data_IF_368591011487
#
_entry.id   IF_368591011487
#
_cell.length_a   1.000
_cell.length_b   1.000
_cell.length_c   1.000
_cell.angle_alpha   90.00
_cell.angle_beta   90.00
_cell.angle_gamma   90.00
#
_symmetry.space_group_name_H-M   'P 1'
#
loop_
_entity.id
_entity.type
_entity.pdbx_description
1 polymer ?
#
# COMPACT_ATOMS: atom_id res chain seq x y z
N UNK A 1 -8.32 -27.03 9.26
CA UNK A 1 -8.72 -28.62 8.36
C UNK A 1 -9.43 -29.58 8.64
N UNK A 2 -8.64 -30.17 9.72
CA UNK A 2 -9.09 -31.28 10.56
C UNK A 2 -10.84 -31.20 11.08
N UNK A 3 -11.53 -29.89 10.84
CA UNK A 3 -12.61 -29.50 11.24
C UNK A 3 -13.85 -29.23 10.16
N UNK A 4 -13.16 -29.02 9.05
CA UNK A 4 -13.94 -29.43 8.01
C UNK A 4 -13.84 -30.63 7.03
N UNK A 5 -12.91 -31.75 7.51
CA UNK A 5 -12.96 -33.02 7.11
C UNK A 5 -14.03 -34.25 8.53
N UNK A 6 -14.66 -33.26 9.30
CA UNK A 6 -15.19 -34.24 9.85
C UNK A 6 -16.31 -34.86 9.58
N UNK A 7 -16.92 -36.13 9.49
CA UNK A 7 -17.80 -36.53 8.87
C UNK A 7 -19.51 -36.40 9.28
N UNK A 8 -19.41 -35.70 10.33
CA UNK A 8 -20.38 -35.14 10.70
C UNK A 8 -20.95 -33.65 10.82
N UNK A 9 -19.94 -32.98 10.02
CA UNK A 9 -20.29 -31.58 9.52
C UNK A 9 -21.49 -31.22 8.99
N UNK A 10 -21.92 -30.71 9.33
CA UNK A 10 -23.27 -29.33 8.52
C UNK A 10 -22.68 -29.25 6.86
N UNK A 11 -23.32 -29.13 5.91
CA UNK A 11 -22.40 -28.91 4.79
C UNK A 11 -21.92 -27.23 4.63
N UNK A 12 -23.12 -26.96 5.53
CA UNK A 12 -22.52 -25.20 5.45
C UNK A 12 -21.40 -24.61 6.51
N UNK A 13 -21.20 -25.59 7.55
CA UNK A 13 -20.20 -25.04 8.42
C UNK A 13 -19.01 -25.62 7.44
N UNK A 14 -19.02 -26.69 6.79
CA UNK A 14 -17.99 -27.45 5.94
C UNK A 14 -17.52 -26.14 4.80
N UNK A 15 -18.47 -25.30 3.95
CA UNK A 15 -18.31 -24.65 3.58
C UNK A 15 -17.60 -23.42 4.06
N UNK A 16 -18.17 -22.98 5.24
CA UNK A 16 -17.52 -21.99 6.42
C UNK A 16 -15.94 -22.07 6.86
N UNK A 17 -16.01 -23.46 7.12
CA UNK A 17 -14.45 -24.03 7.15
C UNK A 17 -13.18 -23.67 6.20
N UNK A 18 -14.01 -23.73 4.82
CA UNK A 18 -13.11 -23.43 3.58
C UNK A 18 -12.82 -22.51 3.60
N UNK A 19 -13.49 -21.35 3.74
CA UNK A 19 -13.34 -19.79 3.32
C UNK A 19 -12.78 -19.92 4.12
N UNK A 20 -12.53 -20.10 5.75
CA UNK A 20 -11.92 -19.55 6.89
C UNK A 20 -10.31 -19.66 6.74
N UNK A 21 -9.96 -21.19 6.16
CA UNK A 21 -8.85 -22.21 5.36
C UNK A 21 -8.59 -21.16 3.83
N UNK A 22 -9.14 -20.82 3.60
CA UNK A 22 -8.85 -20.20 2.01
C UNK A 22 -8.28 -18.70 2.35
N UNK A 23 -8.34 -17.95 3.16
CA UNK A 23 -8.22 -16.71 3.86
C UNK A 23 -7.19 -17.01 4.53
N UNK A 24 -7.22 -17.44 5.36
CA UNK A 24 -5.53 -17.33 6.41
C UNK A 24 -4.89 -18.20 5.10
N UNK A 25 -4.81 -19.32 4.26
CA UNK A 25 -4.13 -19.51 3.22
C UNK A 25 -3.45 -18.27 2.60
N UNK A 26 -4.17 -17.81 2.26
CA UNK A 26 -4.04 -16.26 1.19
C UNK A 26 -3.24 -15.52 2.33
N UNK A 27 -3.63 -15.45 3.16
CA UNK A 27 -2.77 -14.30 4.27
C UNK A 27 -0.94 -14.74 4.63
N UNK A 28 -0.99 -16.10 4.97
CA UNK A 28 0.43 -16.99 5.17
C UNK A 28 1.10 -16.61 3.43
N UNK A 29 0.25 -16.84 2.73
CA UNK A 29 1.02 -16.76 1.34
C UNK A 29 1.47 -15.06 0.97
N UNK A 30 0.81 -14.24 1.74
CA UNK A 30 0.99 -12.86 1.69
C UNK A 30 2.23 -12.42 2.57
N UNK A 31 1.93 -13.06 3.57
CA UNK A 31 3.43 -13.17 4.75
C UNK A 31 4.42 -13.25 4.22
N UNK A 32 4.51 -14.75 3.46
CA UNK A 32 5.70 -15.12 2.80
C UNK A 32 6.39 -14.22 1.81
N UNK A 33 5.57 -13.77 1.01
CA UNK A 33 5.98 -13.40 -0.13
C UNK A 33 6.33 -11.38 0.44
N UNK A 34 5.73 -10.58 1.37
CA UNK A 34 6.05 -9.33 1.71
C UNK A 34 7.81 -9.49 2.88
N UNK A 35 7.42 -10.38 3.36
CA UNK A 35 9.41 -11.03 3.99
C UNK A 35 10.20 -11.15 3.47
N UNK A 36 9.79 -12.04 2.42
CA UNK A 36 10.96 -12.57 0.73
C UNK A 36 10.64 -10.87 0.08
N UNK A 37 9.87 -10.16 -0.52
CA UNK A 37 10.03 -9.16 -0.65
C UNK A 37 11.53 -7.94 0.28
N UNK A 38 10.80 -7.64 1.68
CA UNK A 38 11.61 -6.90 2.50
C UNK A 38 13.09 -7.66 2.37
N UNK A 39 13.34 -8.78 2.73
CA UNK A 39 14.97 -9.85 2.35
C UNK A 39 15.24 -8.97 1.11
N UNK A 40 15.10 -9.33 0.28
CA UNK A 40 15.54 -9.13 -0.84
C UNK A 40 16.01 -7.61 -1.16
N UNK A 41 14.82 -6.45 -0.68
CA UNK A 41 15.16 -5.11 -0.83
C UNK A 41 16.40 -4.82 0.06
N UNK A 42 16.36 -5.51 1.73
CA UNK A 42 17.60 -5.15 2.19
C UNK A 42 19.23 -5.82 2.07
N UNK A 43 18.81 -6.84 1.02
CA UNK A 43 20.33 -7.60 1.14
C UNK A 43 20.73 -7.01 -0.72
N UNK A 44 19.86 -6.00 -1.36
CA UNK A 44 20.25 -5.64 -2.65
C UNK A 44 20.87 -5.24 -2.53
N UNK A 45 22.28 -5.31 -3.07
CA UNK A 45 23.60 -4.02 -3.26
C UNK A 45 23.42 -3.77 -4.80
N UNK A 46 22.51 -3.99 -5.42
CA UNK A 46 21.96 -3.57 -6.70
C UNK A 46 21.12 -2.49 -6.93
N UNK A 47 21.74 -1.55 -7.57
CA UNK A 47 20.40 -0.25 -7.79
C UNK A 47 19.21 -1.13 -8.31
N UNK A 48 18.17 -0.45 -7.90
CA UNK A 48 16.89 -0.79 -8.91
C UNK A 48 16.93 -0.33 -10.43
N UNK A 49 16.46 -1.59 -10.98
CA UNK A 49 15.97 -0.71 -12.65
C UNK A 49 15.42 0.26 -12.98
N UNK A 50 16.50 1.46 -13.60
CA UNK A 50 15.03 2.34 -13.80
C UNK A 50 15.13 2.58 -15.11
N UNK A 51 13.88 2.95 -15.63
CA UNK A 51 13.12 2.98 -17.19
C UNK A 51 12.10 4.38 -17.41
N UNK A 52 12.25 5.01 -18.41
CA UNK A 52 11.44 5.91 -18.80
C UNK A 52 9.74 5.31 -18.57
N UNK A 53 9.37 6.06 -17.62
CA UNK A 53 8.12 5.67 -17.00
C UNK A 53 7.13 6.53 -16.95
N UNK A 54 5.92 6.40 -17.59
CA UNK A 54 4.72 7.40 -17.51
C UNK A 54 3.74 7.35 -16.33
N UNK A 55 3.66 8.56 -15.57
CA UNK A 55 3.81 8.15 -13.53
C UNK A 55 1.83 8.11 -14.14
N UNK A 56 1.11 8.81 -15.13
CA UNK A 56 -0.08 8.84 -14.93
C UNK A 56 -0.43 7.33 -15.46
N UNK A 57 0.03 6.72 -15.95
CA UNK A 57 -0.12 5.21 -16.59
C UNK A 57 0.15 4.44 -15.53
N UNK A 58 1.04 4.54 -14.72
CA UNK A 58 1.69 3.89 -13.35
C UNK A 58 0.67 3.96 -12.34
N UNK A 59 0.11 5.20 -12.11
CA UNK A 59 -1.30 5.71 -11.01
C UNK A 59 -2.39 4.95 -10.93
N UNK A 60 -2.62 5.14 -12.42
CA UNK A 60 -4.33 4.23 -12.76
C UNK A 60 -3.86 3.12 -12.78
N UNK A 61 -3.38 2.38 -13.37
CA UNK A 61 -2.94 0.94 -12.59
C UNK A 61 -3.11 0.39 -11.59
N UNK A 62 -2.50 1.45 -10.98
CA UNK A 62 -2.64 0.80 -9.23
C UNK A 62 -4.25 1.07 -8.78
N UNK A 63 -4.34 2.13 -9.44
CA UNK A 63 -5.90 2.14 -8.90
C UNK A 63 -6.91 1.03 -9.44
N UNK A 64 -6.43 0.76 -10.28
CA UNK A 64 -7.55 -0.39 -11.21
C UNK A 64 -7.24 -1.55 -10.31
N UNK A 65 -6.07 -1.76 -10.34
CA UNK A 65 -5.18 -3.16 -9.53
C UNK A 65 -6.10 -3.42 -7.67
N UNK A 66 -6.03 -2.00 -7.06
CA UNK A 66 -6.53 -2.09 -6.09
C UNK A 66 -8.32 -2.00 -5.99
N UNK A 67 -8.78 -1.25 -7.07
CA UNK A 67 -10.22 -1.77 -7.19
C UNK A 67 -11.01 -3.25 -7.57
N UNK A 68 -10.29 -3.72 -8.50
CA UNK A 68 -10.63 -5.07 -8.76
C UNK A 68 -10.36 -6.00 -7.66
N UNK A 69 -9.47 -5.84 -6.67
CA UNK A 69 -8.60 -6.65 -5.68
C UNK A 69 -9.90 -6.50 -4.28
N UNK A 70 -10.48 -5.11 -4.54
CA UNK A 70 -11.53 -4.70 -3.03
C UNK A 70 -12.49 -5.37 -3.30
N UNK A 71 -12.61 -6.24 -2.21
CA UNK A 71 -14.85 -6.30 -2.02
C UNK A 71 -15.57 -5.48 -1.81
N UNK A 72 -15.11 -4.14 -1.56
CA UNK A 72 -16.07 -2.95 -1.36
C UNK A 72 -15.70 -2.19 -2.85
N UNK A 73 -17.17 -1.50 -3.03
CA UNK A 73 -17.17 -0.66 -3.82
C UNK A 73 -16.48 0.79 -3.45
N UNK A 74 -15.59 0.98 -3.83
CA UNK A 74 -14.23 1.72 -3.07
C UNK A 74 -14.05 2.68 -4.66
N UNK A 75 -14.64 4.25 -3.91
CA UNK A 75 -13.96 5.05 -5.07
C UNK A 75 -12.56 6.03 -4.72
N UNK A 76 -12.11 6.16 -6.00
CA UNK A 76 -10.82 6.20 -5.86
C UNK A 76 -10.50 7.04 -6.74
N UNK A 77 -10.18 8.17 -6.78
CA UNK A 77 -9.90 9.71 -7.32
C UNK A 77 -8.29 9.85 -7.50
N UNK A 78 -8.48 10.54 -9.02
CA UNK A 78 -6.74 10.66 -9.17
C UNK A 78 -6.66 11.85 -10.16
N UNK A 79 -5.74 12.39 -8.91
CA UNK A 79 -5.12 13.90 -9.33
C UNK A 79 -3.83 13.93 -9.98
N UNK A 80 -3.39 14.07 -10.89
CA UNK A 80 -2.14 14.03 -11.87
C UNK A 80 -1.76 15.79 -11.56
N UNK A 81 -0.78 16.07 -11.71
CA UNK A 81 0.00 16.93 -11.62
C UNK A 81 -0.09 18.08 -12.69
N UNK A 82 0.35 17.20 -13.99
CA UNK A 82 0.03 17.17 -15.56
C UNK A 82 -0.75 16.43 -16.53
N UNK A 83 -1.23 16.61 -17.19
CA UNK A 83 -1.76 15.79 -18.19
C UNK A 83 -0.46 14.25 -18.66
N UNK A 84 0.49 14.78 -19.10
CA UNK A 84 1.56 13.61 -19.29
C UNK A 84 2.61 13.81 -18.77
N UNK A 85 2.92 13.15 -17.97
CA UNK A 85 4.20 13.73 -17.31
C UNK A 85 5.29 11.89 -16.80
N UNK A 86 6.39 11.78 -17.77
CA UNK A 86 7.86 10.45 -18.05
C UNK A 86 8.38 10.83 -16.56
N UNK A 87 9.27 10.05 -16.02
CA UNK A 87 9.88 9.92 -15.08
C UNK A 87 11.19 9.12 -15.02
N UNK A 88 12.30 9.19 -15.54
CA UNK A 88 13.21 7.83 -14.94
C UNK A 88 13.42 7.28 -14.13
N UNK A 89 12.44 6.31 -13.77
CA UNK A 89 12.55 5.58 -11.93
C UNK A 89 12.32 3.99 -12.46
N UNK A 90 12.05 3.43 -11.07
CA UNK A 90 11.70 2.38 -11.01
C UNK A 90 10.08 2.02 -11.34
N UNK A 91 9.42 1.74 -12.24
CA UNK A 91 7.89 1.63 -12.20
C UNK A 91 7.66 0.75 -11.23
N UNK A 92 8.47 -0.94 -11.23
CA UNK A 92 7.83 -1.44 -10.13
C UNK A 92 7.86 -1.13 -8.91
N UNK A 93 8.82 -0.46 -8.43
CA UNK A 93 8.79 0.31 -7.04
C UNK A 93 7.80 0.72 -6.67
N UNK A 94 7.86 2.13 -7.16
CA UNK A 94 6.63 2.84 -7.25
C UNK A 94 5.43 2.02 -7.42
N UNK A 95 5.53 1.14 -8.34
CA UNK A 95 3.54 0.38 -8.06
C UNK A 95 3.47 -0.26 -7.19
N UNK A 96 4.08 -0.91 -6.56
CA UNK A 96 4.63 -1.50 -5.37
C UNK A 96 4.17 -0.50 -4.10
N UNK A 97 4.47 0.60 -4.05
CA UNK A 97 4.41 1.46 -2.56
C UNK A 97 2.91 2.02 -3.02
N UNK A 98 3.16 2.64 -3.89
CA UNK A 98 1.21 3.14 -4.13
C UNK A 98 0.30 2.03 -4.32
N UNK A 99 0.98 1.21 -4.68
CA UNK A 99 -0.51 0.22 -4.30
C UNK A 99 -0.35 -0.71 -3.01
N UNK A 100 0.49 -0.35 -2.09
CA UNK A 100 0.47 -0.58 -0.52
C UNK A 100 -0.29 0.71 0.47
N UNK A 101 0.34 1.60 -0.45
CA UNK A 101 -0.94 2.89 0.43
C UNK A 101 -2.48 3.13 0.16
N UNK A 102 -2.61 2.73 -1.63
CA UNK A 102 -3.74 2.58 -1.34
C UNK A 102 -4.39 1.90 -0.92
N UNK A 103 -4.09 0.26 -0.82
CA UNK A 103 -4.96 -0.89 -0.09
C UNK A 103 -5.05 -0.70 1.52
N UNK A 104 -3.97 0.14 2.44
CA UNK A 104 -4.20 0.29 3.19
C UNK A 104 -5.13 1.74 3.03
N UNK A 105 -5.32 2.74 2.64
CA UNK A 105 -6.28 3.27 2.77
C UNK A 105 -7.70 3.36 2.79
N UNK A 106 -7.82 1.79 1.61
CA UNK A 106 -9.04 1.31 1.04
C UNK A 106 -9.51 0.44 2.52
N UNK A 107 -8.44 0.32 3.07
CA UNK A 107 -8.54 -0.85 4.86
C UNK A 107 -9.59 -0.08 5.62
N UNK A 108 -9.05 1.45 5.71
CA UNK A 108 -9.48 2.07 6.83
C UNK A 108 -10.45 3.33 6.41
N UNK A 109 -10.67 3.70 4.99
CA UNK A 109 -11.76 4.50 4.65
C UNK A 109 -13.14 4.57 5.24
N UNK A 110 -13.38 3.58 5.34
CA UNK A 110 -14.70 2.30 5.54
C UNK A 110 -15.49 2.48 3.73
N UNK A 111 -16.63 3.88 3.81
CA UNK A 111 -17.27 3.93 2.75
C UNK A 111 -16.92 5.74 2.15
N UNK A 112 -15.65 5.76 2.29
CA UNK A 112 -15.04 7.31 2.61
C UNK A 112 -14.59 7.29 1.13
N UNK A 113 -14.09 9.08 0.74
CA UNK A 113 -13.07 9.09 -0.40
C UNK A 113 -12.13 8.55 -0.56
N UNK A 114 -11.16 8.42 -1.10
CA UNK A 114 -9.71 8.12 -1.39
C UNK A 114 -9.49 9.08 -2.77
N UNK A 115 -8.26 9.75 -2.42
CA UNK A 115 -7.40 10.60 -3.51
C UNK A 115 -5.90 9.83 -3.29
N UNK A 116 -5.64 9.65 -4.80
CA UNK A 116 -4.47 9.35 -5.11
C UNK A 116 -3.67 10.55 -5.66
N UNK A 117 -3.10 11.44 -5.54
CA UNK A 117 -2.57 12.83 -6.38
C UNK A 117 -0.91 12.73 -6.20
N UNK A 118 -0.18 13.51 -7.24
CA UNK A 118 1.12 13.87 -6.99
C UNK A 118 1.29 14.67 -7.30
N UNK A 119 2.44 15.65 -6.95
CA UNK A 119 2.66 16.91 -7.61
C UNK A 119 4.46 16.85 -7.82
N UNK A 120 5.38 18.42 -8.31
CA UNK A 120 6.01 18.61 -8.87
C UNK A 120 6.86 19.77 -7.96
N UNK A 121 7.86 19.37 -6.95
CA UNK A 121 8.80 20.27 -6.44
C UNK A 121 9.60 20.77 -7.78
N UNK A 122 9.75 21.60 -8.14
CA UNK A 122 11.12 21.96 -9.47
C UNK A 122 12.33 22.53 -8.63
N UNK A 123 11.53 23.14 -7.18
CA UNK A 123 13.07 24.00 -6.50
C UNK A 123 13.79 22.93 -6.09
N UNK A 124 13.11 21.73 -5.35
CA UNK A 124 13.90 20.87 -4.62
C UNK A 124 14.11 19.62 -5.79
N UNK A 125 13.39 19.42 -6.56
CA UNK A 125 13.68 18.09 -7.93
C UNK A 125 13.00 17.03 -7.31
N UNK A 126 11.68 17.13 -6.74
CA UNK A 126 10.99 16.16 -6.48
C UNK A 126 9.76 16.00 -6.52
N UNK A 127 8.91 14.86 -7.44
CA UNK A 127 7.65 14.06 -7.06
C UNK A 127 7.14 13.51 -5.46
N UNK A 128 6.21 13.95 -5.21
CA UNK A 128 5.34 13.44 -3.84
C UNK A 128 4.56 12.77 -4.28
N UNK A 129 3.87 11.46 -4.25
CA UNK A 129 2.58 11.14 -4.41
C UNK A 129 2.38 11.19 -2.67
N UNK A 130 1.08 11.38 -2.75
CA UNK A 130 0.13 11.16 -1.87
C UNK A 130 -1.24 10.47 -1.94
N UNK A 131 -1.35 9.70 -1.12
CA UNK A 131 -2.99 8.77 -0.74
C UNK A 131 -3.05 9.48 0.30
N UNK A 132 -4.60 10.26 0.20
CA UNK A 132 -5.80 10.33 1.19
C UNK A 132 -6.59 9.69 1.33
N UNK A 133 -6.79 9.72 2.61
CA UNK A 133 -8.47 8.78 2.94
C UNK A 133 -9.13 9.95 3.68
N UNK A 134 -10.08 9.31 4.35
CA UNK A 134 -10.96 9.77 5.20
C UNK A 134 -11.60 9.05 6.20
N UNK A 135 -10.21 7.99 6.44
CA UNK A 135 -10.70 7.02 7.80
C UNK A 135 -10.40 7.79 9.16
N UNK A 136 -10.72 7.20 10.01
CA UNK A 136 -10.23 7.68 11.32
C UNK A 136 -9.07 8.36 11.96
N UNK A 137 -8.22 8.40 11.01
CA UNK A 137 -6.73 9.09 11.08
C UNK A 137 -5.71 8.18 11.64
N UNK A 138 -4.47 8.93 12.09
CA UNK A 138 -3.46 8.29 12.46
C UNK A 138 -2.70 9.47 13.27
N UNK A 139 -2.52 9.25 15.11
CA UNK A 139 -2.20 10.39 15.98
C UNK A 139 -0.61 10.70 15.57
N UNK A 140 -0.34 11.40 15.78
CA UNK A 140 0.84 12.20 15.75
C UNK A 140 1.57 11.76 16.21
N UNK A 141 1.56 10.97 17.58
CA UNK A 141 2.90 10.44 18.25
C UNK A 141 2.78 8.46 17.94
N UNK A 142 2.31 8.50 16.69
CA UNK A 142 2.28 7.08 16.40
C UNK A 142 3.01 7.54 14.37
N UNK A 143 3.17 8.55 14.30
CA UNK A 143 3.78 9.07 12.46
C UNK A 143 5.03 8.05 12.50
N UNK A 144 6.22 8.26 13.24
CA UNK A 144 7.29 7.33 13.28
C UNK A 144 6.84 5.85 13.14
N UNK A 145 6.51 5.48 14.07
CA UNK A 145 5.73 4.07 14.58
C UNK A 145 5.38 3.07 13.84
N UNK A 146 4.29 3.63 12.81
CA UNK A 146 3.66 3.27 12.21
C UNK A 146 4.39 1.88 10.60
N UNK A 147 5.54 3.10 10.29
CA UNK A 147 6.77 2.32 9.23
C UNK A 147 7.08 1.30 10.20
N UNK A 148 7.20 0.83 11.12
CA UNK A 148 8.01 -0.71 11.77
C UNK A 148 6.92 -1.58 11.00
N UNK A 149 8.01 -2.58 11.49
CA UNK A 149 7.78 -4.10 10.93
C UNK A 149 6.31 -4.73 12.31
N UNK A 150 5.73 -5.17 11.55
CA UNK A 150 4.19 -5.89 11.84
C UNK A 150 3.37 -4.67 13.48
N UNK A 151 3.71 -3.71 13.10
CA UNK A 151 2.95 -2.59 13.75
C UNK A 151 1.61 -2.45 13.17
N UNK A 152 0.78 -2.29 13.54
CA UNK A 152 -0.57 -2.77 13.63
C UNK A 152 -1.22 -1.22 15.31
N UNK A 153 -1.74 -0.59 14.92
CA UNK A 153 -2.59 0.59 15.70
C UNK A 153 -4.10 -0.15 15.82
N UNK A 154 -4.39 -1.11 15.18
CA UNK A 154 -5.63 -2.01 15.92
C UNK A 154 -5.30 -3.38 15.39
N UNK A 155 -5.53 -3.93 16.58
CA UNK A 155 -5.47 -5.51 16.78
C UNK A 155 -6.13 -6.13 16.24
N UNK A 156 -7.26 -6.11 15.92
CA UNK A 156 -8.41 -6.51 15.04
C UNK A 156 -8.40 -6.23 13.61
N UNK A 157 -7.57 -5.41 12.98
CA UNK A 157 -7.74 -5.18 11.76
C UNK A 157 -6.60 -6.20 11.32
N UNK A 158 -7.51 -6.38 9.57
CA UNK A 158 -6.92 -7.23 8.95
C UNK A 158 -5.82 -6.88 8.11
N UNK A 159 -4.69 -7.87 7.88
CA UNK A 159 -3.06 -6.86 7.57
C UNK A 159 -1.97 -7.79 8.50
N UNK A 160 -0.53 -7.55 8.14
CA UNK A 160 0.27 -7.88 8.66
C UNK A 160 1.46 -7.20 9.07
N UNK A 161 1.26 -5.78 8.93
CA UNK A 161 1.47 -4.37 9.70
C UNK A 161 2.98 -4.19 8.79
N UNK A 162 3.07 -4.93 7.33
CA UNK A 162 4.31 -4.92 7.16
C UNK A 162 4.06 -3.80 5.42
N UNK A 163 2.94 -3.52 4.84
CA UNK A 163 2.33 -2.79 3.73
C UNK A 163 3.25 -1.50 3.83
N UNK A 164 3.29 -0.53 4.76
CA UNK A 164 3.94 0.43 5.05
C UNK A 164 5.57 0.59 5.65
N UNK A 165 5.76 -0.37 5.85
CA UNK A 165 7.26 -1.20 6.26
C UNK A 165 7.98 -1.51 4.95
N UNK A 166 7.26 -1.89 4.21
CA UNK A 166 7.22 -1.99 2.39
C UNK A 166 7.93 -0.56 1.45
N UNK A 167 6.83 0.21 1.72
CA UNK A 167 7.22 1.66 1.37
C UNK A 167 7.93 2.26 1.51
N UNK A 168 8.53 2.04 3.65
CA UNK A 168 9.53 2.84 3.74
C UNK A 168 10.88 2.70 3.15
N UNK A 169 11.30 1.17 2.75
CA UNK A 169 12.01 0.59 2.26
C UNK A 169 12.34 0.63 0.28
N UNK A 170 11.13 0.67 0.10
CA UNK A 170 11.15 1.53 -1.76
C UNK A 170 11.19 2.45 -1.18
N UNK A 171 11.18 3.22 -0.71
CA UNK A 171 10.99 5.22 -0.36
C UNK A 171 12.91 5.39 -0.22
N UNK A 172 13.44 4.33 0.54
CA UNK A 172 15.00 4.70 0.66
C UNK A 172 15.49 4.19 -0.38
N UNK A 173 15.11 2.86 -1.20
CA UNK A 173 16.25 2.71 -2.46
C UNK A 173 15.96 3.56 -3.40
N UNK A 174 14.94 4.37 -3.71
CA UNK A 174 14.76 5.11 -4.58
C UNK A 174 14.71 6.52 -4.67
N UNK A 175 15.84 6.49 -3.41
CA UNK A 175 16.77 8.20 -3.04
C UNK A 175 15.69 9.09 -2.37
N UNK A 176 14.47 8.84 -1.75
CA UNK A 176 13.18 9.07 -1.42
C UNK A 176 13.16 8.64 0.36
N UNK A 177 11.46 9.42 0.73
CA UNK A 177 11.34 9.20 1.37
C UNK A 177 9.66 8.74 1.78
N UNK A 178 9.16 8.67 2.69
CA UNK A 178 7.78 8.54 3.33
C UNK A 178 7.16 8.93 4.71
N UNK A 179 6.51 9.84 4.82
CA UNK A 179 5.52 9.89 5.71
C UNK A 179 4.53 10.38 5.84
N UNK A 180 3.96 10.04 7.01
CA UNK A 180 2.36 10.57 7.57
C UNK A 180 2.33 12.01 7.31
N UNK A 181 1.33 12.83 6.74
CA UNK A 181 0.99 13.88 7.25
C UNK A 181 0.66 14.14 8.35
N UNK A 182 0.93 14.70 9.38
CA UNK A 182 0.43 14.93 10.90
C UNK A 182 -0.34 16.11 10.57
N UNK A 183 -0.28 17.23 9.64
CA UNK A 183 -1.11 18.29 9.64
C UNK A 183 -2.64 17.98 9.25
N UNK A 184 -2.79 17.30 8.45
CA UNK A 184 -4.45 15.94 7.98
C UNK A 184 -5.29 15.90 9.08
N UNK A 185 -6.33 16.58 9.18
CA UNK A 185 -7.49 16.37 10.05
C UNK A 185 -9.01 15.50 9.52
N UNK A 186 -8.48 15.20 8.32
CA UNK A 186 -9.97 14.71 7.52
C UNK A 186 -9.93 13.34 7.11
N UNK A 187 -8.50 12.70 8.06
CA UNK A 187 -8.70 11.39 7.83
C UNK A 187 -6.89 10.54 8.13
N UNK A 188 -6.27 9.76 7.12
CA UNK A 188 -4.57 9.46 7.10
C UNK A 188 -4.36 10.05 5.86
N UNK A 189 -2.99 10.75 5.89
CA UNK A 189 -2.49 11.13 4.22
C UNK A 189 -1.23 10.79 4.54
N UNK A 190 -1.00 9.99 3.53
CA UNK A 190 0.52 9.44 3.04
C UNK A 190 1.22 10.27 2.40
N UNK A 191 2.79 10.65 2.10
CA UNK A 191 3.52 11.36 1.42
C UNK A 191 4.85 10.23 0.88
N UNK A 192 4.98 9.54 -0.55
CA UNK A 192 5.67 9.30 -0.86
C UNK A 192 6.73 10.52 -1.74
N UNK A 193 7.75 10.74 -1.01
CA UNK A 193 8.68 11.62 -1.80
C UNK A 193 9.90 11.34 -2.44
N UNK A 194 9.87 11.51 -3.89
CA UNK A 194 11.07 10.82 -4.47
C UNK A 194 12.23 11.75 -5.07
N UNK A 195 13.51 11.80 -5.61
CA UNK A 195 14.17 12.97 -6.19
C UNK A 195 13.85 12.16 -8.10
N UNK A 196 13.52 13.62 -8.60
CA UNK A 196 13.43 14.20 -10.13
C UNK A 196 14.76 13.61 -10.58
N UNK A 197 14.64 12.45 -11.53
CA UNK A 197 16.34 11.97 -11.92
C UNK A 197 15.76 11.93 -13.84
#
# INVERSE_FOLDING_TARGET
AELAAAPDADDEKRQSYIEIIRENSGYLQKLVDDVLYIAGLESSETPPAMSPTDINECCQECIQKVSQSSSRAVSIRFVPAREKFHLHTSCMLISKAITEMLRNAVHFAADGEITLAYTLDGGNRRITFTVTDSGPGIPACEAEHIFGRFVKLDTFSQGLGLGLTVCRLIASALGGTIKLDTNYSGGARFALSIPLR
#
